data_IF_347189228709
#
_entry.id   IF_347189228709
#
_cell.length_a   1.000
_cell.length_b   1.000
_cell.length_c   1.000
_cell.angle_alpha   90.00
_cell.angle_beta   90.00
_cell.angle_gamma   90.00
#
_symmetry.space_group_name_H-M   'P 1'
#
loop_
_entity.id
_entity.type
_entity.pdbx_description
1 polymer ?
#
# COMPACT_ATOMS: atom_id res chain seq x y z
N UNK A 1 23.69 3.48 12.07
CA UNK A 1 22.06 3.38 11.30
C UNK A 1 22.78 4.23 9.68
N UNK A 2 22.52 3.60 8.94
CA UNK A 2 22.22 4.29 7.38
C UNK A 2 21.22 5.06 7.30
N UNK A 3 21.56 6.19 6.86
CA UNK A 3 20.20 7.06 6.08
C UNK A 3 19.15 6.26 5.88
N UNK A 4 17.46 6.19 6.53
CA UNK A 4 16.98 5.60 5.56
C UNK A 4 16.53 6.43 4.44
N UNK A 5 16.95 6.06 3.15
CA UNK A 5 17.09 6.82 1.77
C UNK A 5 15.32 7.16 1.55
N UNK A 6 15.15 8.11 2.04
CA UNK A 6 13.21 8.68 1.80
C UNK A 6 13.19 8.35 0.67
N UNK A 7 12.93 7.26 0.95
CA UNK A 7 11.87 7.12 -0.72
C UNK A 7 10.68 7.79 -0.61
N UNK A 8 10.15 7.99 -1.87
CA UNK A 8 8.96 9.13 -1.85
C UNK A 8 7.87 8.02 -1.14
N UNK A 9 6.96 8.37 -0.02
CA UNK A 9 6.02 7.66 0.79
C UNK A 9 4.78 8.62 0.07
N UNK A 10 4.03 7.69 -0.29
CA UNK A 10 2.80 7.80 -0.98
C UNK A 10 1.75 8.02 0.02
N UNK A 11 0.28 8.98 -0.06
CA UNK A 11 -0.40 8.85 0.63
C UNK A 11 -1.60 8.20 0.01
N UNK A 12 -2.49 7.27 0.88
CA UNK A 12 -3.47 6.26 0.41
C UNK A 12 -3.97 6.15 -1.08
N UNK A 13 -4.43 7.79 -1.62
CA UNK A 13 -5.18 7.65 -2.79
C UNK A 13 -4.14 7.63 -3.95
N UNK A 14 -2.93 8.10 -3.96
CA UNK A 14 -1.64 8.07 -4.77
C UNK A 14 -1.39 6.62 -5.18
N UNK A 15 -1.10 6.12 -3.17
CA UNK A 15 -0.63 4.41 -3.61
C UNK A 15 -1.85 3.59 -4.31
N UNK A 16 -3.16 4.09 -4.03
CA UNK A 16 -4.76 3.13 -4.88
C UNK A 16 -3.99 3.15 -6.12
N UNK A 17 -3.81 4.68 -6.85
CA UNK A 17 -4.01 5.26 -8.17
C UNK A 17 -2.62 4.37 -8.72
N UNK A 18 -1.57 4.42 -8.16
CA UNK A 18 -0.79 3.38 -8.46
C UNK A 18 -0.32 2.01 -8.74
N UNK A 19 -1.27 1.23 -7.79
CA UNK A 19 -1.43 0.05 -7.46
C UNK A 19 -2.47 -0.50 -8.28
N UNK A 20 -3.16 0.84 -9.11
CA UNK A 20 -4.61 0.24 -10.10
C UNK A 20 -5.55 -0.20 -9.18
N UNK A 21 -5.47 -0.11 -7.91
CA UNK A 21 -7.27 -0.92 -6.96
C UNK A 21 -7.85 0.98 -6.42
N UNK A 22 -8.86 0.56 -5.53
CA UNK A 22 -9.54 1.44 -4.81
C UNK A 22 -8.72 1.68 -3.76
N UNK A 23 -9.11 2.67 -3.03
CA UNK A 23 -8.07 3.29 -1.46
C UNK A 23 -9.54 2.44 -0.61
N UNK A 24 -10.41 1.67 -0.96
CA UNK A 24 -11.08 1.01 -0.37
C UNK A 24 -10.81 -0.55 -0.66
N UNK A 25 -10.20 -1.16 -1.84
CA UNK A 25 -9.59 -2.23 -1.70
C UNK A 25 -8.37 -2.56 -0.62
N UNK A 26 -7.69 -1.66 -0.90
CA UNK A 26 -6.12 -1.06 0.16
C UNK A 26 -6.84 -1.13 1.38
N UNK A 27 -7.77 -0.54 1.81
CA UNK A 27 -8.03 -0.52 3.35
C UNK A 27 -9.24 -2.56 3.50
N UNK A 28 -9.68 -2.90 3.01
CA UNK A 28 -10.51 -4.17 2.82
C UNK A 28 -9.42 -4.91 3.41
N UNK A 29 -8.41 -5.28 2.05
CA UNK A 29 -6.74 -5.90 2.15
C UNK A 29 -5.97 -5.94 3.82
N UNK A 30 -6.24 -4.54 3.96
CA UNK A 30 -5.43 -4.16 5.83
C UNK A 30 -6.36 -5.01 6.73
N UNK A 31 -7.84 -4.62 6.55
CA UNK A 31 -8.72 -5.11 7.69
C UNK A 31 -8.48 -6.96 7.32
N UNK A 32 -8.52 -7.62 6.66
CA UNK A 32 -8.61 -8.80 6.41
C UNK A 32 -7.18 -9.27 7.07
N UNK A 33 -6.08 -8.36 7.06
CA UNK A 33 -4.81 -9.14 7.14
C UNK A 33 -3.89 -9.37 6.14
N UNK A 34 -4.22 -9.12 4.44
CA UNK A 34 -3.62 -9.70 3.34
C UNK A 34 -2.73 -8.38 3.23
N UNK A 35 -2.66 -7.20 3.69
CA UNK A 35 -1.73 -6.61 3.22
C UNK A 35 -1.26 -6.11 5.05
N UNK A 36 -0.39 -5.65 5.33
CA UNK A 36 0.58 -5.05 6.49
C UNK A 36 -0.18 -3.39 6.55
N UNK A 37 -1.11 -3.28 7.78
CA UNK A 37 -1.30 -1.54 8.28
C UNK A 37 0.25 -0.69 7.67
N UNK A 38 -0.34 0.12 6.89
CA UNK A 38 0.42 1.05 6.67
C UNK A 38 1.18 1.84 7.90
N UNK A 39 2.25 2.28 8.15
CA UNK A 39 2.91 3.06 9.12
C UNK A 39 1.80 4.63 9.24
N UNK A 40 1.93 4.74 10.31
CA UNK A 40 1.20 6.16 10.34
C UNK A 40 2.45 7.56 9.90
N UNK A 41 2.30 8.40 8.98
CA UNK A 41 3.27 9.67 9.38
C UNK A 41 3.00 9.90 10.18
N UNK A 42 4.37 11.01 10.65
CA UNK A 42 3.93 11.96 11.98
C UNK A 42 2.68 12.90 12.01
N UNK A 43 2.41 13.28 10.77
CA UNK A 43 1.16 13.48 10.43
C UNK A 43 -0.40 13.36 10.54
N UNK A 44 -0.39 11.47 11.01
CA UNK A 44 -1.26 11.21 11.06
C UNK A 44 -2.19 10.55 9.71
N UNK A 45 -1.33 10.58 8.85
CA UNK A 45 -1.56 9.97 7.26
C UNK A 45 -1.02 8.29 7.34
N UNK A 46 -1.64 7.61 6.79
CA UNK A 46 -1.21 6.44 6.08
C UNK A 46 -0.02 6.59 5.07
N UNK A 47 0.90 6.45 5.43
CA UNK A 47 2.11 6.30 4.18
C UNK A 47 2.97 5.52 3.66
N UNK A 48 2.81 4.80 2.26
CA UNK A 48 2.71 3.95 1.59
C UNK A 48 4.18 4.12 1.12
N UNK A 49 5.22 3.17 1.05
CA UNK A 49 6.53 3.33 0.34
C UNK A 49 6.10 2.44 -1.10
N UNK A 50 7.24 2.59 -2.05
CA UNK A 50 7.50 2.01 -3.40
C UNK A 50 6.99 0.39 -2.92
N UNK A 51 7.51 0.08 -2.24
CA UNK A 51 7.65 -1.67 -1.70
C UNK A 51 6.19 -1.83 -1.24
N UNK A 52 5.52 -1.23 -1.02
CA UNK A 52 3.93 -1.28 -0.49
C UNK A 52 2.86 -1.27 -1.35
N UNK A 53 3.27 -0.49 -2.30
CA UNK A 53 2.96 -0.30 -3.95
C UNK A 53 2.64 -1.37 -4.59
N UNK A 54 4.13 -2.01 -5.18
CA UNK A 54 4.22 -2.90 -5.48
C UNK A 54 3.42 -4.22 -5.11
N UNK A 55 3.34 -4.26 -3.57
CA UNK A 55 2.98 -5.82 -2.89
C UNK A 55 1.53 -5.47 -3.28
N UNK A 56 0.70 -4.39 -3.05
CA UNK A 56 -0.34 -4.42 -3.50
C UNK A 56 -0.92 -4.48 -5.11
N UNK A 57 0.03 -4.11 -5.65
CA UNK A 57 -0.32 -4.77 -7.13
C UNK A 57 0.01 -6.35 -7.58
N UNK A 58 0.46 -7.04 -7.02
CA UNK A 58 0.89 -8.80 -6.76
C UNK A 58 -0.26 -9.21 -6.26
N UNK A 59 -0.80 -8.75 -4.89
CA UNK A 59 -1.95 -8.90 -4.25
C UNK A 59 -3.01 -9.36 -5.17
N UNK A 60 -3.43 -8.17 -5.99
CA UNK A 60 -4.68 -7.68 -6.66
C UNK A 60 -4.61 -8.50 -8.29
N UNK A 61 -3.35 -8.51 -8.67
CA UNK A 61 -3.24 -9.81 -9.64
C UNK A 61 -3.54 -11.05 -8.87
N UNK A 62 -2.86 -11.57 -8.16
CA UNK A 62 -3.10 -12.76 -7.38
C UNK A 62 -5.00 -13.31 -7.43
N UNK A 63 -5.63 -12.42 -6.67
CA UNK A 63 -6.73 -12.22 -6.60
C UNK A 63 -7.86 -12.15 -7.97
N UNK A 64 -7.32 -11.68 -8.68
CA UNK A 64 -7.96 -11.73 -10.42
C UNK A 64 -7.60 -13.01 -11.26
N UNK A 65 -6.63 -13.11 -10.75
CA UNK A 65 -6.04 -15.32 -11.80
C UNK A 65 -6.57 -15.77 -10.65
N UNK A 66 -7.66 -16.02 -10.04
CA UNK A 66 -8.88 -16.74 -9.04
C UNK A 66 -9.65 -17.20 -9.91
N UNK A 67 -9.40 -18.48 -10.29
CA UNK A 67 -10.43 -18.78 -10.96
C UNK A 67 -12.03 -19.41 -10.66
#
# INVERSE_FOLDING_TARGET
>A
MPPQRQLPRQKLGEAAKMAGVSAQKIRHDERVGLFPVAAHAESGCRQYADKDVDRLRFITMLESARP
#
